data_IF_864646783503
#
_entry.id   IF_864646783503
#
_cell.length_a   1.000
_cell.length_b   1.000
_cell.length_c   1.000
_cell.angle_alpha   90.00
_cell.angle_beta   90.00
_cell.angle_gamma   90.00
#
_symmetry.space_group_name_H-M   'P 1'
#
loop_
_entity.id
_entity.type
_entity.pdbx_description
1 polymer ?
#
# COMPACT_ATOMS: atom_id res chain seq x y z
N UNK A 1 6.43 -5.52 -17.60
CA UNK A 1 5.09 -6.53 -17.11
C UNK A 1 3.91 -5.07 -16.77
N UNK A 2 3.49 -4.40 -18.08
CA UNK A 2 2.13 -3.79 -17.55
C UNK A 2 0.86 -4.37 -17.38
N UNK A 3 0.23 -4.66 -16.02
CA UNK A 3 -0.61 -4.80 -15.59
C UNK A 3 -2.24 -4.20 -16.59
N UNK A 4 -3.10 -5.38 -16.82
CA UNK A 4 -3.98 -4.49 -17.28
C UNK A 4 -4.61 -3.11 -16.77
N UNK A 5 -5.28 -2.48 -17.46
CA UNK A 5 -6.18 -1.49 -16.83
C UNK A 5 -6.97 -1.88 -15.74
N UNK A 6 -7.70 -2.71 -16.05
CA UNK A 6 -8.65 -3.56 -14.78
C UNK A 6 -7.49 -3.87 -13.44
N UNK A 7 -6.62 -4.19 -13.56
CA UNK A 7 -5.41 -4.40 -12.73
C UNK A 7 -5.16 -3.58 -11.76
N UNK A 8 -5.03 -2.24 -12.33
CA UNK A 8 -4.82 -1.12 -11.90
C UNK A 8 -5.95 -0.14 -11.07
N UNK A 9 -6.83 -0.58 -11.03
CA UNK A 9 -8.41 -0.73 -10.19
C UNK A 9 -8.27 -1.45 -9.51
N UNK A 10 -8.67 -2.17 -9.59
CA UNK A 10 -8.91 -3.26 -9.02
C UNK A 10 -7.87 -3.59 -7.63
N UNK A 11 -6.73 -3.68 -8.15
CA UNK A 11 -5.59 -4.06 -6.63
C UNK A 11 -6.27 -2.70 -5.69
N UNK A 12 -5.99 -1.45 -6.07
CA UNK A 12 -6.15 -0.56 -5.16
C UNK A 12 -7.19 -0.73 -4.45
N UNK A 13 -8.42 -1.08 -4.94
CA UNK A 13 -9.30 -0.74 -4.77
C UNK A 13 -9.91 -2.17 -3.53
N UNK A 14 -9.21 -3.48 -3.75
CA UNK A 14 -9.22 -4.80 -3.01
C UNK A 14 -8.23 -4.23 -1.45
N UNK A 15 -7.29 -3.17 -1.64
CA UNK A 15 -6.59 -2.72 -0.28
C UNK A 15 -7.11 -1.76 0.39
N UNK A 16 -7.91 -1.04 -0.31
CA UNK A 16 -8.83 0.18 0.22
C UNK A 16 -10.32 -0.82 1.27
N UNK A 17 -10.96 -1.54 0.54
CA UNK A 17 -11.92 -2.40 1.25
C UNK A 17 -11.18 -3.48 2.72
N UNK A 18 -10.06 -3.31 2.37
CA UNK A 18 -9.30 -4.64 3.02
C UNK A 18 -8.57 -3.39 4.70
N UNK A 19 -8.31 -2.36 4.33
CA UNK A 19 -7.98 -1.11 4.98
C UNK A 19 -9.34 -0.82 5.88
N UNK A 20 -10.45 -0.76 5.49
CA UNK A 20 -11.47 -0.51 5.93
C UNK A 20 -12.41 -1.59 6.52
N UNK A 21 -12.31 -2.63 6.12
CA UNK A 21 -12.51 -3.92 7.52
C UNK A 21 -11.49 -4.05 8.16
N UNK A 22 -10.31 -3.71 8.27
CA UNK A 22 -9.36 -3.37 9.48
C UNK A 22 -9.31 -2.56 10.41
N UNK A 23 -9.86 -1.28 9.88
CA UNK A 23 -9.59 -0.15 10.79
C UNK A 23 -10.96 -0.40 11.50
N UNK A 24 -12.59 -1.42 10.75
CA UNK A 24 -13.46 -1.53 11.88
C UNK A 24 -13.29 -2.43 12.71
N UNK A 25 -12.63 -3.35 12.35
CA UNK A 25 -12.01 -4.54 13.82
C UNK A 25 -11.39 -3.81 14.42
N UNK A 26 -11.24 -2.58 14.45
CA UNK A 26 -9.84 -2.01 15.34
C UNK A 26 -8.29 -2.61 15.32
N UNK A 27 -8.25 -3.49 14.09
CA UNK A 27 -6.66 -3.78 13.58
C UNK A 27 -6.01 -2.76 12.86
N UNK A 28 -5.48 -1.73 13.94
CA UNK A 28 -4.81 -0.63 13.20
C UNK A 28 -3.67 -0.68 12.57
N UNK A 29 -2.65 -1.90 12.77
CA UNK A 29 -1.38 -2.00 12.20
C UNK A 29 -2.01 -3.17 10.79
N UNK A 30 -2.48 -3.58 10.49
CA UNK A 30 -3.38 -4.26 9.37
C UNK A 30 -4.13 -3.26 8.50
N UNK A 31 -4.63 -2.29 9.40
CA UNK A 31 -5.08 -0.81 8.65
C UNK A 31 -4.37 -0.28 7.78
N UNK A 32 -3.40 -0.04 8.97
CA UNK A 32 -2.17 0.66 8.31
C UNK A 32 -1.48 0.07 6.70
N UNK A 33 -1.42 -0.45 7.68
CA UNK A 33 -0.42 -1.68 6.04
C UNK A 33 -1.04 -1.62 4.82
N UNK A 34 -2.49 -1.57 4.88
CA UNK A 34 -3.41 -2.29 3.01
C UNK A 34 -3.65 -0.47 3.03
N UNK A 35 -3.43 0.46 3.70
CA UNK A 35 -3.44 1.88 3.23
C UNK A 35 -2.05 2.52 2.85
N UNK A 36 -1.15 2.29 3.11
CA UNK A 36 -0.16 2.13 2.96
C UNK A 36 0.26 1.88 1.17
N UNK A 37 -0.13 0.62 0.87
CA UNK A 37 -0.39 -0.30 0.04
C UNK A 37 -1.21 0.15 -0.95
N UNK A 38 -2.41 0.57 -0.90
CA UNK A 38 -3.47 0.95 -1.32
C UNK A 38 -3.16 2.38 -2.13
N UNK A 39 -2.26 3.50 -1.21
CA UNK A 39 -1.49 4.55 -1.92
C UNK A 39 -0.20 4.11 -3.02
N UNK A 40 0.89 3.18 -2.43
CA UNK A 40 1.95 3.49 -2.76
C UNK A 40 1.61 2.92 -4.86
N UNK A 41 1.17 1.82 -4.60
CA UNK A 41 1.04 1.05 -6.37
C UNK A 41 0.56 2.58 -7.09
N UNK A 42 -0.76 2.49 -6.78
CA UNK A 42 -1.33 3.73 -7.80
C UNK A 42 -0.19 4.61 -8.07
N UNK A 43 0.33 5.32 -6.74
CA UNK A 43 1.67 6.30 -7.10
C UNK A 43 2.47 5.74 -8.31
N UNK A 44 3.02 4.39 -7.92
CA UNK A 44 3.74 4.30 -8.92
C UNK A 44 3.73 4.07 -10.13
N UNK A 45 2.22 3.36 -10.37
CA UNK A 45 1.73 3.53 -11.88
C UNK A 45 1.38 4.97 -12.25
N UNK A 46 1.37 5.83 -12.05
CA UNK A 46 0.67 7.42 -11.87
C UNK A 46 2.53 7.62 -12.82
N UNK A 47 3.45 7.64 -11.77
CA UNK A 47 4.52 8.20 -12.23
C UNK A 47 5.53 7.29 -13.53
N UNK A 48 5.10 5.92 -13.50
CA UNK A 48 5.52 5.14 -14.79
C UNK A 48 4.67 5.91 -15.84
N UNK A 49 3.28 5.94 -15.86
CA UNK A 49 2.65 6.21 -16.62
C UNK A 49 2.77 7.78 -17.49
N UNK A 50 4.26 8.31 -16.61
CA UNK A 50 4.51 10.09 -16.76
C UNK A 50 3.29 10.87 -16.47
N UNK A 51 2.16 10.79 -16.13
CA UNK A 51 1.14 11.52 -15.88
C UNK A 51 1.81 12.31 -14.95
N UNK A 52 2.44 12.40 -13.79
CA UNK A 52 3.22 12.82 -12.87
C UNK A 52 4.24 13.68 -13.39
N UNK A 53 4.55 14.47 -14.07
CA UNK A 53 5.55 15.63 -14.79
C UNK A 53 6.19 16.58 -14.17
N UNK A 54 5.67 17.11 -12.47
CA UNK A 54 6.23 17.65 -12.11
C UNK A 54 6.77 17.02 -10.54
N UNK A 55 7.80 17.74 -9.99
CA UNK A 55 8.46 16.65 -8.84
C UNK A 55 8.46 15.40 -8.72
N UNK A 56 8.76 15.24 -9.77
CA UNK A 56 8.75 13.21 -10.33
C UNK A 56 9.70 12.70 -9.14
N UNK A 57 10.98 13.27 -8.61
CA UNK A 57 11.76 12.97 -7.60
C UNK A 57 11.06 12.98 -6.18
N UNK A 58 10.52 13.65 -6.09
CA UNK A 58 9.96 13.75 -4.51
C UNK A 58 8.69 12.65 -4.66
N UNK A 59 8.18 12.17 -5.81
CA UNK A 59 6.80 11.48 -5.83
C UNK A 59 7.36 10.43 -6.01
N UNK A 60 8.51 9.95 -6.40
CA UNK A 60 9.08 8.57 -6.44
C UNK A 60 9.64 8.53 -5.08
N UNK A 61 10.56 9.18 -4.70
CA UNK A 61 10.64 9.10 -3.00
C UNK A 61 9.37 9.03 -2.09
N UNK A 62 8.55 9.50 -2.36
CA UNK A 62 7.33 9.18 -1.31
C UNK A 62 6.78 7.73 -1.62
N UNK A 63 6.92 6.82 -3.05
CA UNK A 63 5.75 5.88 -3.45
C UNK A 63 7.22 4.64 -2.88
N UNK A 64 8.65 5.20 -2.40
CA UNK A 64 9.67 4.49 -2.00
C UNK A 64 9.48 4.11 -0.64
N UNK A 65 8.85 5.70 0.36
CA UNK A 65 8.73 5.89 1.53
C UNK A 65 7.36 5.18 2.07
N UNK A 66 6.67 5.00 1.13
CA UNK A 66 5.07 4.11 0.94
C UNK A 66 5.23 3.02 1.10
N UNK A 67 6.12 1.76 0.49
CA UNK A 67 6.76 1.03 0.38
C UNK A 67 7.34 0.64 1.06
N UNK A 68 8.79 0.63 1.89
CA UNK A 68 9.57 0.50 3.05
C UNK A 68 8.66 0.67 4.15
N UNK A 69 7.66 1.52 4.37
CA UNK A 69 6.36 1.62 5.92
C UNK A 69 5.88 0.35 5.30
N UNK A 70 5.14 0.19 4.29
CA UNK A 70 4.51 -1.31 4.37
C UNK A 70 5.01 -2.36 4.29
N UNK A 71 6.22 -2.62 3.97
CA UNK A 71 7.10 -3.86 4.48
C UNK A 71 7.67 -3.64 5.83
N UNK A 72 7.64 -3.07 6.67
CA UNK A 72 7.80 -2.68 8.09
C UNK A 72 6.79 -2.85 8.62
N UNK A 73 5.45 -2.52 8.44
CA UNK A 73 4.20 -3.18 9.07
C UNK A 73 3.87 -4.03 8.90
N UNK A 74 4.26 -4.47 7.42
CA UNK A 74 4.10 -6.06 6.94
C UNK A 74 4.97 -7.13 7.90
N UNK A 75 6.21 -6.99 8.43
CA UNK A 75 7.13 -7.45 9.80
C UNK A 75 6.42 -7.49 10.83
N UNK A 76 5.98 -6.59 10.88
CA UNK A 76 5.37 -5.88 12.25
C UNK A 76 4.24 -7.01 13.06
N UNK A 77 3.22 -7.20 11.39
CA UNK A 77 2.16 -7.75 11.48
C UNK A 77 2.58 -9.52 11.74
N UNK A 78 3.55 -9.43 11.15
CA UNK A 78 4.14 -11.15 11.10
C UNK A 78 4.89 -11.03 12.61
N UNK A 79 5.24 -10.30 13.51
CA UNK A 79 6.22 -10.42 14.63
C UNK A 79 4.73 -10.37 15.74
N UNK A 80 3.53 -9.53 15.35
CA UNK A 80 2.68 -9.63 16.23
C UNK A 80 2.03 -11.18 16.23
N UNK A 81 1.34 -11.13 15.18
CA UNK A 81 0.83 -12.42 14.68
C UNK A 81 1.53 -13.51 15.47
N UNK A 82 2.91 -13.53 15.39
CA UNK A 82 3.75 -14.68 15.95
C UNK A 82 3.85 -14.95 17.60
N UNK A 83 3.51 -13.53 18.02
CA UNK A 83 3.78 -13.34 19.67
C UNK A 83 1.87 -13.25 20.15
N UNK A 84 1.46 -13.49 19.41
CA UNK A 84 -0.22 -13.66 19.78
C UNK A 84 -0.41 -14.66 19.34
N UNK A 85 0.04 -15.98 19.25
CA UNK A 85 -0.09 -17.36 19.05
C UNK A 85 -1.23 -17.26 18.39
N UNK A 86 -1.70 -16.75 17.21
CA UNK A 86 -3.04 -17.20 16.67
C UNK A 86 -2.35 -17.79 15.11
#
# INVERSE_FOLDING_TARGET
MGGSPFMKILVPAAFIILAGYNLYLANWLEGALYVSVAVAFPLMWALRAGRIKRHQAFWNALSWLLIILALLLFLAVLQYDALSGR
#
